data_IF_704613925305
#
_entry.id   IF_704613925305
#
_cell.length_a   1.000
_cell.length_b   1.000
_cell.length_c   1.000
_cell.angle_alpha   90.00
_cell.angle_beta   90.00
_cell.angle_gamma   90.00
#
_symmetry.space_group_name_H-M   'P 1'
#
loop_
_entity.id
_entity.type
_entity.pdbx_description
1 polymer ?
#
# COMPACT_ATOMS: atom_id res chain seq x y z
N UNK A 1 37.45 -54.09 59.55
CA UNK A 1 38.38 -53.52 58.67
C UNK A 1 37.97 -52.52 57.86
N UNK A 2 37.67 -51.14 58.55
CA UNK A 2 37.26 -49.90 58.04
C UNK A 2 37.94 -48.93 56.81
N UNK A 3 37.26 -48.91 55.71
CA UNK A 3 37.96 -47.78 55.11
C UNK A 3 37.55 -46.72 55.81
N UNK A 4 38.20 -45.38 55.16
CA UNK A 4 37.88 -43.95 55.48
C UNK A 4 36.99 -43.65 54.35
N UNK A 5 36.21 -42.70 54.81
CA UNK A 5 35.61 -41.38 53.80
C UNK A 5 36.70 -40.24 53.23
N UNK A 6 36.41 -40.37 51.68
CA UNK A 6 37.26 -39.41 50.57
C UNK A 6 36.28 -38.13 50.50
N UNK A 7 36.86 -36.74 50.95
CA UNK A 7 36.42 -35.71 50.78
C UNK A 7 35.66 -35.68 49.53
N UNK A 8 34.49 -34.93 49.84
CA UNK A 8 33.29 -34.34 48.26
C UNK A 8 33.55 -32.85 48.77
N UNK A 9 34.68 -32.44 49.21
CA UNK A 9 34.54 -31.03 49.12
C UNK A 9 35.63 -30.04 47.74
N UNK A 10 36.19 -31.08 47.11
CA UNK A 10 37.12 -30.68 45.58
C UNK A 10 36.56 -30.40 44.78
N UNK A 11 35.05 -30.59 44.55
CA UNK A 11 34.29 -30.32 43.38
C UNK A 11 33.87 -29.46 42.87
N UNK A 12 33.19 -28.73 44.03
CA UNK A 12 32.25 -27.56 44.30
C UNK A 12 32.97 -26.39 43.92
N UNK A 13 34.61 -26.10 44.15
CA UNK A 13 34.66 -24.67 43.31
C UNK A 13 35.68 -24.72 41.96
N UNK A 14 35.52 -25.76 41.13
CA UNK A 14 35.73 -25.66 39.63
C UNK A 14 34.63 -25.03 39.10
N UNK A 15 33.30 -25.42 39.79
CA UNK A 15 32.21 -24.70 38.88
C UNK A 15 31.70 -23.43 39.06
N UNK A 16 32.63 -22.84 40.07
CA UNK A 16 31.78 -21.55 40.31
C UNK A 16 32.76 -20.39 39.68
N UNK A 17 34.18 -20.85 39.32
CA UNK A 17 34.83 -20.33 38.52
C UNK A 17 34.61 -19.80 36.99
N UNK A 18 33.97 -21.32 36.66
CA UNK A 18 33.67 -21.26 35.01
C UNK A 18 32.53 -20.50 34.60
N UNK A 19 31.50 -20.16 35.67
CA UNK A 19 30.27 -19.48 35.35
C UNK A 19 30.76 -17.82 35.72
N UNK A 20 31.55 -17.60 36.22
CA UNK A 20 32.33 -16.00 36.28
C UNK A 20 33.02 -15.14 35.21
N UNK A 21 33.24 -16.16 34.20
CA UNK A 21 34.08 -15.61 32.81
C UNK A 21 33.08 -15.17 31.80
N UNK A 22 31.77 -15.34 31.91
CA UNK A 22 30.85 -15.52 30.92
C UNK A 22 29.56 -14.13 30.90
N UNK A 23 29.88 -13.22 31.66
CA UNK A 23 29.34 -11.78 32.27
C UNK A 23 29.95 -10.40 31.76
N UNK A 24 31.01 -10.58 31.19
CA UNK A 24 31.59 -9.54 30.78
C UNK A 24 31.17 -9.41 29.06
N UNK A 25 29.76 -9.58 28.93
CA UNK A 25 29.41 -8.70 27.51
C UNK A 25 29.49 -7.13 27.62
N UNK A 26 30.63 -6.42 27.65
CA UNK A 26 30.77 -5.07 27.90
C UNK A 26 29.79 -4.63 26.60
N UNK A 27 29.12 -3.54 27.10
CA UNK A 27 28.41 -2.75 26.75
C UNK A 27 29.32 -1.47 25.65
N UNK A 28 29.53 -2.25 24.43
CA UNK A 28 30.05 -1.18 23.47
C UNK A 28 29.44 -0.01 23.41
N UNK A 29 29.79 0.63 24.40
CA UNK A 29 29.84 2.56 24.27
C UNK A 29 29.65 2.92 22.62
N UNK A 30 28.22 2.96 21.65
CA UNK A 30 28.57 3.62 20.99
C UNK A 30 29.22 4.80 20.50
N UNK A 31 30.21 5.34 20.06
CA UNK A 31 30.69 6.27 20.12
C UNK A 31 30.22 7.39 18.75
N UNK A 32 30.18 7.97 18.98
CA UNK A 32 29.82 9.69 18.15
C UNK A 32 31.07 10.45 17.59
N UNK A 33 31.15 9.86 16.24
CA UNK A 33 32.26 10.63 14.72
C UNK A 33 31.31 11.94 14.66
N UNK A 34 31.54 13.00 14.55
CA UNK A 34 31.13 14.38 13.91
C UNK A 34 31.98 14.45 12.81
N UNK A 35 31.56 14.60 11.92
CA UNK A 35 31.57 15.12 10.48
C UNK A 35 31.44 16.59 9.89
N UNK A 36 32.74 17.55 9.69
CA UNK A 36 31.88 18.54 9.70
C UNK A 36 32.19 18.73 7.98
N UNK A 37 31.71 20.21 7.55
CA UNK A 37 31.90 20.43 6.13
C UNK A 37 32.95 20.41 5.39
N UNK A 38 32.98 19.84 4.59
CA UNK A 38 34.50 19.00 3.46
C UNK A 38 35.64 18.40 4.14
N UNK A 39 34.81 17.73 5.30
CA UNK A 39 35.42 16.28 5.91
C UNK A 39 34.78 14.74 5.12
N UNK A 40 35.17 13.48 4.60
CA UNK A 40 34.87 12.66 4.35
C UNK A 40 34.15 12.20 4.80
N UNK A 41 32.82 11.67 4.70
CA UNK A 41 31.69 10.60 5.38
C UNK A 41 32.35 9.52 4.91
N UNK A 42 32.80 8.93 3.71
CA UNK A 42 33.55 7.60 3.54
C UNK A 42 34.38 7.31 5.18
N UNK A 43 35.22 8.33 4.73
CA UNK A 43 36.77 8.00 5.53
C UNK A 43 36.23 7.99 6.90
N UNK A 44 34.45 8.50 7.88
CA UNK A 44 34.88 8.48 9.15
C UNK A 44 33.72 7.38 9.13
N UNK A 45 32.97 6.92 8.27
CA UNK A 45 32.35 5.25 8.04
C UNK A 45 33.61 4.20 8.26
N UNK A 46 34.38 4.17 7.22
CA UNK A 46 36.05 3.58 7.48
C UNK A 46 36.61 3.43 8.85
N UNK A 47 36.78 4.51 9.58
CA UNK A 47 37.40 4.66 10.45
C UNK A 47 36.91 3.69 12.31
N UNK A 48 34.95 4.08 11.72
CA UNK A 48 34.26 3.51 12.89
C UNK A 48 34.44 2.35 13.04
N UNK A 49 34.03 2.20 14.69
CA UNK A 49 33.63 0.87 14.97
C UNK A 49 32.28 0.50 14.92
N UNK A 50 31.54 -0.98 14.76
CA UNK A 50 30.72 -1.34 14.22
C UNK A 50 29.49 -0.70 15.98
N UNK A 51 28.48 -0.35 15.74
CA UNK A 51 27.53 0.22 16.93
C UNK A 51 27.96 1.33 16.71
N UNK A 52 29.10 1.82 16.04
CA UNK A 52 28.81 4.13 16.16
C UNK A 52 28.36 4.68 15.39
N UNK A 53 28.15 6.36 16.39
CA UNK A 53 27.33 6.92 15.08
C UNK A 53 27.95 7.96 14.35
N UNK A 54 28.09 7.99 12.96
CA UNK A 54 28.16 9.37 12.21
C UNK A 54 28.05 10.29 12.22
N UNK A 55 27.63 11.31 12.89
CA UNK A 55 27.00 12.55 12.97
C UNK A 55 27.65 13.47 11.70
N UNK A 56 26.42 13.51 11.03
CA UNK A 56 26.81 14.22 9.54
C UNK A 56 26.75 15.78 10.01
N UNK A 57 27.50 17.21 10.29
CA UNK A 57 26.53 18.33 10.15
C UNK A 57 25.88 18.76 8.73
N UNK A 58 25.15 19.75 8.94
CA UNK A 58 24.59 20.64 8.25
C UNK A 58 26.03 21.07 6.61
N UNK A 59 25.74 20.20 5.62
CA UNK A 59 26.69 20.61 4.63
C UNK A 59 26.17 19.94 3.03
N UNK A 60 27.07 20.21 2.13
CA UNK A 60 26.97 19.33 0.78
C UNK A 60 28.02 18.72 1.00
N UNK A 61 28.17 17.19 0.71
CA UNK A 61 28.67 15.79 0.54
C UNK A 61 28.67 15.13 -0.95
N UNK A 62 29.55 15.67 -1.58
CA UNK A 62 29.64 14.68 -2.97
C UNK A 62 30.08 13.46 -2.69
N UNK A 63 29.42 12.90 -3.69
CA UNK A 63 30.41 11.31 -4.14
C UNK A 63 29.18 10.02 -3.38
N UNK A 64 29.57 8.64 -3.59
CA UNK A 64 29.03 7.52 -3.05
C UNK A 64 29.04 6.94 -1.85
N UNK A 65 28.68 6.66 -0.61
CA UNK A 65 28.53 6.14 0.41
C UNK A 65 28.47 4.47 -0.06
N UNK A 66 29.58 3.81 1.02
CA UNK A 66 29.41 2.12 1.00
C UNK A 66 29.07 1.81 2.81
N UNK A 67 28.36 1.01 3.52
CA UNK A 67 28.42 0.86 4.53
C UNK A 67 28.17 -0.76 4.81
N UNK A 68 29.41 -1.53 5.33
CA UNK A 68 30.24 -2.45 4.99
C UNK A 68 29.65 -3.04 7.09
N UNK A 69 29.40 -2.59 7.47
CA UNK A 69 29.49 -2.42 9.11
C UNK A 69 28.00 -2.03 9.83
N UNK A 70 27.71 -2.87 11.09
CA UNK A 70 26.54 -1.91 11.66
C UNK A 70 27.09 -0.61 12.43
N UNK A 71 26.34 0.08 11.65
CA UNK A 71 25.95 1.95 12.73
C UNK A 71 25.11 2.76 12.11
N UNK A 72 25.13 3.88 12.67
CA UNK A 72 24.11 4.99 12.27
C UNK A 72 24.69 6.14 11.51
N UNK A 73 24.40 6.55 10.62
CA UNK A 73 24.15 7.83 9.79
C UNK A 73 23.35 9.00 10.61
N UNK A 74 23.43 9.86 10.52
CA UNK A 74 22.65 10.48 11.90
C UNK A 74 23.13 11.99 11.31
N UNK A 75 21.61 12.88 10.07
CA UNK A 75 21.78 14.21 9.67
C UNK A 75 22.12 14.85 10.89
N UNK A 76 22.51 16.05 11.23
CA UNK A 76 22.43 17.00 11.91
C UNK A 76 21.34 18.69 10.86
N UNK A 77 20.44 19.05 10.67
CA UNK A 77 20.09 20.07 10.09
C UNK A 77 19.98 19.95 8.84
N UNK A 78 20.01 18.26 8.62
CA UNK A 78 19.06 18.29 7.23
C UNK A 78 20.62 18.30 5.98
N UNK A 79 21.83 17.54 5.97
CA UNK A 79 23.24 17.80 5.49
C UNK A 79 22.69 17.28 3.75
N UNK A 80 23.23 17.36 2.96
CA UNK A 80 22.87 17.38 1.82
C UNK A 80 23.88 15.87 1.08
N UNK A 81 23.68 14.29 0.90
CA UNK A 81 24.36 13.59 0.46
C UNK A 81 24.25 13.46 -1.06
N UNK A 82 25.61 13.77 -2.12
CA UNK A 82 25.08 14.11 -3.55
C UNK A 82 25.28 13.09 -4.34
N UNK A 83 24.78 12.27 -5.07
CA UNK A 83 25.61 10.87 -5.71
C UNK A 83 26.16 11.28 -6.87
N UNK A 84 26.26 12.35 -7.34
CA UNK A 84 26.68 12.81 -8.27
C UNK A 84 25.73 12.24 -9.84
N UNK A 85 24.68 12.04 -9.90
CA UNK A 85 24.51 11.13 -11.12
C UNK A 85 25.17 9.57 -11.26
N UNK A 86 25.77 9.01 -10.81
CA UNK A 86 26.77 8.08 -11.05
C UNK A 86 26.56 6.58 -10.98
N UNK A 87 25.95 6.60 -9.78
CA UNK A 87 25.60 5.50 -9.14
C UNK A 87 24.61 5.27 -7.89
N UNK A 88 24.71 4.31 -6.84
CA UNK A 88 23.79 4.26 -5.31
C UNK A 88 25.20 5.52 -5.06
N UNK A 89 23.84 6.38 -4.73
CA UNK A 89 23.72 7.60 -3.70
C UNK A 89 24.84 6.60 -2.14
N UNK A 90 24.01 5.81 -1.75
CA UNK A 90 24.35 4.80 -0.57
C UNK A 90 24.26 3.57 -0.62
N UNK A 91 25.12 2.54 -0.15
CA UNK A 91 24.92 1.03 -0.28
C UNK A 91 24.94 0.82 0.78
N UNK A 92 24.16 -0.08 1.44
CA UNK A 92 24.23 -0.73 2.85
C UNK A 92 24.51 -2.49 2.48
N UNK A 93 25.22 -2.61 2.75
CA UNK A 93 25.81 -4.26 2.80
C UNK A 93 25.99 -4.98 3.83
N UNK A 94 25.25 -3.87 5.28
CA UNK A 94 25.76 -4.86 6.59
C UNK A 94 24.15 -4.32 7.04
N UNK A 95 24.29 -5.78 8.57
CA UNK A 95 22.74 -5.61 9.23
C UNK A 95 22.95 -4.69 10.15
N UNK A 96 21.69 -4.59 10.93
CA UNK A 96 21.06 -3.01 11.61
C UNK A 96 21.81 -1.77 11.40
N UNK A 97 21.87 -1.38 9.94
CA UNK A 97 22.35 0.05 9.63
C UNK A 97 20.90 1.12 9.65
N UNK A 98 21.62 2.09 10.48
CA UNK A 98 20.08 3.43 10.71
C UNK A 98 20.96 4.76 10.17
N UNK A 99 19.95 4.76 8.83
CA UNK A 99 20.08 6.25 7.67
C UNK A 99 18.76 7.41 8.78
N UNK A 100 19.37 8.56 9.14
CA UNK A 100 18.54 9.11 9.57
C UNK A 100 18.67 10.82 9.46
N UNK A 101 17.60 11.23 9.10
CA UNK A 101 17.98 12.90 9.01
C UNK A 101 18.54 13.82 8.10
N UNK A 102 18.88 12.82 6.82
CA UNK A 102 19.59 13.08 5.64
C UNK A 102 18.86 13.57 4.13
N UNK A 103 19.02 14.30 3.56
CA UNK A 103 18.55 14.44 2.15
C UNK A 103 19.75 13.81 1.28
N UNK A 104 18.95 12.69 0.58
CA UNK A 104 19.81 12.07 -0.38
C UNK A 104 19.66 12.46 -1.75
N UNK A 105 20.32 12.71 -2.62
CA UNK A 105 19.82 13.24 -3.97
C UNK A 105 21.17 12.73 -5.11
N UNK A 106 20.44 12.54 -6.16
CA UNK A 106 21.03 12.54 -7.86
C UNK A 106 21.76 11.48 -8.01
N UNK A 107 21.11 10.21 -7.50
CA UNK A 107 21.50 9.14 -8.03
C UNK A 107 21.43 8.73 -9.50
N UNK A 108 22.31 7.84 -9.78
CA UNK A 108 22.56 7.74 -11.12
C UNK A 108 20.75 7.25 -11.99
N UNK A 109 21.19 7.10 -13.60
CA UNK A 109 20.25 7.28 -14.55
C UNK A 109 19.78 5.56 -14.82
N UNK A 110 21.00 3.85 -14.32
CA UNK A 110 20.99 3.07 -15.05
C UNK A 110 19.73 2.46 -14.29
N UNK A 111 18.78 1.91 -15.07
CA UNK A 111 17.53 1.38 -14.52
C UNK A 111 17.80 -0.15 -14.63
N UNK A 112 18.90 -0.73 -15.12
CA UNK A 112 19.53 -2.24 -15.59
C UNK A 112 20.01 -2.22 -14.05
N UNK A 113 20.95 -1.38 -13.74
CA UNK A 113 21.70 -1.49 -12.46
C UNK A 113 20.77 -0.78 -11.22
N UNK A 114 20.04 -0.93 -11.23
CA UNK A 114 18.73 0.03 -10.10
C UNK A 114 19.25 1.25 -9.44
N UNK A 115 19.95 1.97 -10.05
CA UNK A 115 20.67 2.94 -9.64
C UNK A 115 19.37 3.72 -8.50
N UNK A 116 19.81 4.04 -7.10
CA UNK A 116 18.98 4.11 -5.92
C UNK A 116 19.69 5.39 -5.38
N UNK A 117 18.98 6.19 -4.93
CA UNK A 117 19.08 6.79 -3.31
C UNK A 117 19.87 6.15 -2.58
N UNK A 118 19.06 5.31 -1.61
CA UNK A 118 19.80 4.17 -1.43
C UNK A 118 19.48 2.75 -1.71
N UNK A 119 20.46 1.52 -1.94
CA UNK A 119 20.53 0.26 -2.29
C UNK A 119 20.70 -0.34 -0.95
N UNK A 120 19.90 -1.51 -0.44
CA UNK A 120 19.89 -2.01 0.81
C UNK A 120 20.17 -3.59 0.53
N UNK A 121 20.82 -3.89 0.44
CA UNK A 121 21.86 -4.82 -0.32
C UNK A 121 21.42 -6.49 0.07
N UNK A 122 21.61 -7.75 -0.45
CA UNK A 122 20.74 -9.26 0.51
C UNK A 122 22.02 -9.07 1.59
N UNK A 123 21.35 -9.59 2.46
CA UNK A 123 21.51 -10.03 3.94
C UNK A 123 21.70 -8.56 4.68
N UNK A 124 21.13 -7.59 4.44
CA UNK A 124 21.48 -6.81 5.29
C UNK A 124 20.05 -5.73 6.23
N UNK A 125 19.56 -6.74 7.03
CA UNK A 125 18.70 -7.23 7.79
C UNK A 125 18.56 -6.15 8.58
N UNK A 126 17.36 -5.54 9.44
CA UNK A 126 16.94 -4.87 10.31
C UNK A 126 17.58 -3.46 9.94
N UNK A 127 17.55 -3.30 8.78
CA UNK A 127 18.11 -1.91 8.72
C UNK A 127 16.74 -0.89 8.43
N UNK A 128 16.91 0.41 8.97
CA UNK A 128 16.14 1.64 9.52
C UNK A 128 16.44 2.60 7.95
N UNK A 129 15.61 3.35 7.82
CA UNK A 129 15.92 4.60 7.08
C UNK A 129 14.41 5.80 7.37
N UNK A 130 14.76 6.18 8.15
CA UNK A 130 13.77 7.29 8.45
C UNK A 130 13.97 8.91 8.54
N UNK A 131 12.61 9.68 8.31
CA UNK A 131 13.10 10.86 8.23
C UNK A 131 14.32 11.53 7.41
N UNK A 132 14.49 10.94 6.17
CA UNK A 132 15.51 11.66 5.38
C UNK A 132 14.16 12.05 4.16
N UNK A 133 14.87 12.59 2.92
CA UNK A 133 14.55 13.09 1.78
C UNK A 133 14.96 12.80 0.79
N UNK A 134 14.31 12.31 0.09
CA UNK A 134 14.68 11.78 -1.93
C UNK A 134 14.81 12.86 -2.84
N UNK A 135 15.82 13.31 -3.24
CA UNK A 135 15.44 14.11 -4.06
C UNK A 135 16.27 13.69 -5.30
N UNK A 136 15.94 13.74 -6.74
CA UNK A 136 15.98 13.55 -7.84
C UNK A 136 16.98 12.23 -8.10
N UNK A 137 16.27 10.97 -7.48
CA UNK A 137 16.91 9.64 -7.55
C UNK A 137 16.04 9.18 -8.62
N UNK A 138 16.64 7.70 -8.94
CA UNK A 138 15.92 7.14 -9.65
C UNK A 138 15.00 6.14 -9.24
N UNK A 139 15.90 4.90 -8.40
CA UNK A 139 14.92 4.82 -7.33
C UNK A 139 14.70 5.67 -5.91
N UNK A 140 13.94 5.71 -5.19
CA UNK A 140 14.14 6.21 -3.87
C UNK A 140 15.31 5.08 -3.06
N UNK A 141 14.55 3.78 -3.24
CA UNK A 141 15.09 2.79 -2.11
C UNK A 141 15.16 1.52 -3.08
N UNK A 142 16.04 0.78 -2.80
CA UNK A 142 16.29 -0.41 -4.03
C UNK A 142 16.06 -1.60 -2.30
N UNK A 143 15.20 -2.13 -2.01
CA UNK A 143 15.40 -3.53 -0.84
C UNK A 143 15.59 -5.10 -1.72
N UNK A 144 16.79 -5.43 -1.40
CA UNK A 144 16.69 -6.67 -2.08
C UNK A 144 17.20 -7.76 -1.03
N UNK A 145 16.33 -8.82 -0.72
CA UNK A 145 16.64 -10.31 -0.08
C UNK A 145 16.98 -9.37 1.62
N UNK A 146 16.85 -8.37 2.05
CA UNK A 146 16.84 -8.11 3.54
C UNK A 146 15.69 -7.81 4.41
N UNK A 147 15.46 -8.80 5.56
CA UNK A 147 14.19 -9.03 5.81
C UNK A 147 14.24 -7.48 7.07
N UNK A 148 12.95 -7.84 7.78
CA UNK A 148 13.12 -6.89 9.17
C UNK A 148 13.55 -5.55 8.71
N UNK A 149 12.93 -4.98 7.88
CA UNK A 149 13.43 -3.49 7.53
C UNK A 149 12.22 -2.70 7.52
N UNK A 150 12.80 -1.16 8.58
CA UNK A 150 11.51 -0.41 8.38
C UNK A 150 12.11 1.07 7.83
N UNK A 151 11.09 1.37 6.85
CA UNK A 151 11.30 2.41 6.05
C UNK A 151 10.31 3.69 6.71
N UNK A 152 10.86 4.98 7.58
CA UNK A 152 9.30 5.38 7.99
C UNK A 152 9.88 6.84 7.76
N UNK A 153 8.30 7.32 7.82
CA UNK A 153 8.60 8.74 7.53
C UNK A 153 9.71 9.61 6.65
N UNK A 154 9.81 9.24 5.44
CA UNK A 154 10.75 9.70 4.11
C UNK A 154 9.54 10.68 2.98
N UNK A 155 10.56 11.40 2.75
CA UNK A 155 9.54 12.06 1.56
C UNK A 155 10.58 11.85 0.36
N UNK A 156 9.88 11.42 -0.66
CA UNK A 156 10.82 10.22 -1.63
C UNK A 156 9.92 11.64 -3.02
N UNK A 157 10.28 12.18 -3.58
CA UNK A 157 10.48 13.07 -4.96
C UNK A 157 11.28 12.39 -6.00
N UNK A 158 10.95 11.09 -7.24
CA UNK A 158 11.70 11.25 -8.35
C UNK A 158 11.70 12.54 -9.45
N UNK A 159 12.46 11.89 -10.21
CA UNK A 159 13.08 12.88 -11.66
C UNK A 159 11.89 13.70 -12.46
N UNK A 160 11.21 14.55 -11.85
CA UNK A 160 9.95 14.83 -12.89
C UNK A 160 10.29 15.02 -14.06
N UNK A 161 11.32 15.53 -14.65
CA UNK A 161 11.56 15.63 -15.90
C UNK A 161 11.42 14.49 -16.77
N UNK A 162 11.71 13.16 -15.93
CA UNK A 162 11.61 12.02 -16.81
C UNK A 162 10.29 11.62 -17.31
N UNK A 163 9.55 11.01 -18.11
CA UNK A 163 8.40 10.52 -18.67
C UNK A 163 8.19 9.05 -17.86
N UNK A 164 7.15 9.17 -17.38
CA UNK A 164 6.50 7.70 -16.35
C UNK A 164 7.37 6.42 -16.47
N UNK A 165 7.82 6.15 -17.64
CA UNK A 165 8.36 5.02 -18.30
C UNK A 165 9.50 4.88 -17.90
N UNK A 166 10.34 6.27 -17.76
CA UNK A 166 12.09 6.14 -17.55
C UNK A 166 12.11 6.61 -16.15
N UNK A 167 11.11 6.40 -15.27
CA UNK A 167 11.41 6.60 -13.44
C UNK A 167 11.78 5.01 -13.47
N UNK A 168 12.52 5.46 -11.99
CA UNK A 168 12.30 4.48 -11.02
C UNK A 168 11.11 4.41 -10.01
N UNK A 169 10.91 3.16 -9.24
CA UNK A 169 10.12 3.28 -8.26
C UNK A 169 10.77 3.95 -7.24
N UNK A 170 9.94 4.40 -6.08
CA UNK A 170 10.19 5.04 -4.85
C UNK A 170 10.46 4.33 -4.12
N UNK A 171 10.16 3.28 -3.51
CA UNK A 171 10.15 2.25 -2.73
C UNK A 171 9.69 0.54 -3.43
N UNK A 172 11.41 0.03 -3.56
CA UNK A 172 11.19 -1.11 -4.51
C UNK A 172 11.23 -2.74 -3.23
N UNK A 173 10.52 -3.30 -2.88
CA UNK A 173 10.96 -4.28 -2.04
C UNK A 173 10.97 -5.87 -3.02
N UNK A 174 11.98 -6.17 -2.83
CA UNK A 174 12.27 -7.83 -3.93
C UNK A 174 13.04 -8.81 -3.01
N UNK A 175 12.13 -9.53 -2.77
CA UNK A 175 12.16 -10.90 -1.91
C UNK A 175 12.27 -10.70 -0.36
N UNK A 176 11.55 -9.39 0.13
CA UNK A 176 11.61 -9.39 1.88
C UNK A 176 10.72 -10.15 2.43
N UNK A 177 10.87 -10.08 3.68
CA UNK A 177 10.12 -10.29 4.74
C UNK A 177 10.15 -9.34 5.84
N UNK A 178 8.55 -9.03 6.62
CA UNK A 178 8.24 -8.44 7.57
C UNK A 178 8.96 -7.07 7.16
N UNK A 179 8.71 -6.79 6.43
CA UNK A 179 9.07 -5.06 6.51
C UNK A 179 7.39 -4.05 7.00
N UNK A 180 8.49 -2.93 7.02
CA UNK A 180 7.84 -2.14 7.78
C UNK A 180 8.20 -0.82 7.33
N UNK A 181 7.26 -0.30 6.28
CA UNK A 181 6.95 0.30 5.68
C UNK A 181 5.80 1.85 5.75
N UNK A 182 6.05 2.54 6.67
CA UNK A 182 5.26 3.69 7.68
C UNK A 182 5.36 4.77 7.38
N UNK A 183 4.20 5.74 6.65
CA UNK A 183 4.57 7.36 7.16
C UNK A 183 5.43 8.15 5.88
N UNK A 184 5.42 7.41 4.98
CA UNK A 184 6.17 7.95 3.95
C UNK A 184 5.31 8.68 2.81
N UNK A 185 6.21 9.73 2.39
CA UNK A 185 5.49 10.47 1.74
C UNK A 185 5.76 10.56 -0.13
N UNK A 186 5.47 9.78 -1.38
CA UNK A 186 6.18 9.40 -2.26
C UNK A 186 5.49 9.79 -3.37
N UNK A 187 6.26 10.41 -4.04
CA UNK A 187 5.85 11.34 -5.79
C UNK A 187 6.42 11.51 -6.83
N UNK A 188 6.09 11.36 -8.05
CA UNK A 188 6.72 11.90 -9.08
C UNK A 188 8.15 10.95 -9.55
N UNK A 189 7.45 9.37 -9.10
CA UNK A 189 8.26 8.05 -9.55
C UNK A 189 6.92 7.49 -10.56
N UNK A 190 7.80 5.84 -11.11
CA UNK A 190 7.26 5.16 -11.71
C UNK A 190 5.86 4.65 -11.16
N UNK A 191 5.71 3.88 -10.05
CA UNK A 191 5.48 3.26 -9.12
C UNK A 191 5.63 3.63 -7.50
N UNK A 192 4.84 3.92 -7.00
CA UNK A 192 5.18 4.97 -5.38
C UNK A 192 6.31 3.40 -4.72
N UNK A 193 5.02 2.51 -4.45
CA UNK A 193 5.63 1.22 -3.94
C UNK A 193 5.53 0.11 -5.07
N UNK A 194 6.52 -0.22 -4.91
CA UNK A 194 6.59 -1.75 -5.52
C UNK A 194 7.07 -2.81 -5.11
N UNK A 195 6.39 -3.96 -4.95
CA UNK A 195 6.49 -5.15 -4.59
C UNK A 195 6.30 -6.37 -4.67
N UNK A 196 7.61 -7.33 -4.74
CA UNK A 196 7.72 -8.69 -5.61
C UNK A 196 8.40 -9.48 -4.71
N UNK A 197 7.75 -10.90 -4.80
CA UNK A 197 7.68 -11.66 -3.70
C UNK A 197 7.85 -11.37 -2.29
N UNK A 198 7.25 -10.42 -1.84
CA UNK A 198 7.74 -10.02 -0.37
C UNK A 198 6.85 -9.96 0.57
N UNK A 199 6.97 -10.70 1.64
CA UNK A 199 5.57 -11.12 2.80
C UNK A 199 5.61 -10.93 4.08
N UNK A 200 4.50 -11.04 4.75
CA UNK A 200 4.83 -10.68 5.96
C UNK A 200 4.89 -8.87 6.34
N UNK A 201 4.80 -8.22 5.36
CA UNK A 201 4.99 -7.02 5.19
C UNK A 201 3.51 -5.99 5.71
N UNK A 202 4.08 -4.59 6.13
CA UNK A 202 3.05 -3.69 6.81
C UNK A 202 3.48 -2.49 6.09
N UNK A 203 2.46 -2.10 5.26
CA UNK A 203 2.50 -0.76 4.36
C UNK A 203 0.92 0.10 5.18
N UNK A 204 1.30 1.07 5.88
CA UNK A 204 0.97 1.72 6.99
C UNK A 204 0.65 3.62 6.89
N UNK A 205 -0.01 4.34 6.85
CA UNK A 205 -0.32 5.52 6.60
C UNK A 205 0.91 6.14 5.80
N UNK A 206 0.98 6.01 4.27
CA UNK A 206 1.74 6.28 3.53
C UNK A 206 1.08 6.98 2.51
N UNK A 207 1.28 8.41 1.87
CA UNK A 207 1.18 9.22 0.72
C UNK A 207 0.95 9.09 -0.52
N UNK A 208 0.92 8.35 -1.22
CA UNK A 208 1.25 8.04 -2.56
C UNK A 208 0.40 8.97 -3.63
N UNK A 209 1.61 9.57 -4.27
CA UNK A 209 0.75 10.40 -5.38
C UNK A 209 1.39 10.84 -6.61
N UNK A 210 0.85 11.55 -8.33
CA UNK A 210 1.30 11.67 -8.93
C UNK A 210 2.71 10.61 -9.35
N UNK A 211 2.11 9.70 -9.26
CA UNK A 211 2.47 8.86 -10.14
C UNK A 211 1.84 7.52 -11.05
N UNK A 212 2.34 6.29 -11.56
CA UNK A 212 1.99 5.41 -12.44
C UNK A 212 0.80 4.60 -11.58
N UNK A 213 1.38 4.12 -10.31
CA UNK A 213 0.75 3.65 -10.18
C UNK A 213 1.02 4.25 -7.75
N UNK A 214 -0.04 4.27 -7.39
CA UNK A 214 0.48 4.29 -5.89
C UNK A 214 1.04 3.23 -4.87
N UNK A 215 0.94 1.71 -5.71
CA UNK A 215 1.20 0.37 -5.64
C UNK A 215 0.99 -0.54 -6.50
N UNK A 216 2.08 -1.13 -6.70
CA UNK A 216 2.15 -1.86 -7.97
C UNK A 216 3.03 -3.37 -7.27
N UNK A 217 1.68 -4.63 -7.43
CA UNK A 217 2.04 -6.04 -6.56
C UNK A 217 1.78 -6.54 -6.91
N UNK A 218 3.09 -7.93 -6.51
CA UNK A 218 3.31 -8.89 -7.58
C UNK A 218 3.53 -10.10 -6.44
N UNK A 219 2.95 -11.27 -6.92
CA UNK A 219 3.49 -12.91 -6.12
C UNK A 219 3.83 -12.47 -4.72
N UNK A 220 2.83 -11.75 -3.48
CA UNK A 220 3.51 -11.22 -2.19
C UNK A 220 2.28 -11.96 -1.67
N UNK A 221 2.32 -12.18 -0.23
CA UNK A 221 1.19 -12.67 0.11
C UNK A 221 1.33 -12.61 1.84
N UNK A 222 0.46 -12.06 2.44
CA UNK A 222 -0.03 -11.98 4.08
C UNK A 222 0.39 -10.96 4.41
N UNK A 223 -0.03 -9.78 3.69
CA UNK A 223 0.46 -8.57 3.57
C UNK A 223 -0.83 -7.40 3.89
N UNK A 224 -0.28 -6.60 4.97
CA UNK A 224 -1.39 -5.54 5.23
C UNK A 224 -1.24 -4.64 5.01
N UNK A 225 -2.35 -3.61 4.33
CA UNK A 225 -2.55 -2.28 3.88
C UNK A 225 -3.50 -1.60 4.58
N UNK A 226 -3.14 -0.31 5.64
CA UNK A 226 -3.78 -0.21 6.09
C UNK A 226 -3.64 1.56 6.25
N UNK A 227 -4.71 2.50 6.10
CA UNK A 227 -4.81 4.30 5.90
C UNK A 227 -3.80 4.74 5.50
N UNK A 228 -3.60 3.72 4.21
CA UNK A 228 -3.05 4.44 3.25
C UNK A 228 -3.88 5.36 2.37
N UNK A 229 -3.06 6.64 2.20
CA UNK A 229 -3.81 7.44 0.79
C UNK A 229 -3.29 8.11 -0.42
N UNK A 230 -3.86 7.37 -1.69
CA UNK A 230 -3.44 7.40 -2.33
C UNK A 230 -4.17 8.13 -3.77
N UNK A 231 -3.50 9.14 -4.34
CA UNK A 231 -4.72 9.77 -5.44
C UNK A 231 -3.51 10.31 -6.30
N UNK A 232 -4.29 10.99 -7.62
CA UNK A 232 -3.80 11.92 -8.95
C UNK A 232 -2.53 10.66 -9.19
N UNK A 233 -2.83 9.17 -9.52
CA UNK A 233 -2.07 8.71 -10.24
C UNK A 233 -2.84 8.13 -11.10
N UNK A 234 -2.18 7.47 -12.13
CA UNK A 234 -2.97 6.21 -12.97
C UNK A 234 -3.76 5.40 -12.12
N UNK A 235 -3.20 4.60 -11.46
CA UNK A 235 -3.83 4.08 -10.70
C UNK A 235 -3.84 3.67 -8.86
N UNK A 236 -4.93 3.59 -7.72
CA UNK A 236 -4.06 3.86 -6.73
C UNK A 236 -3.78 2.50 -6.09
N UNK A 237 -4.21 1.30 -6.00
CA UNK A 237 -3.68 0.57 -5.00
C UNK A 237 -3.64 -1.16 -6.48
N UNK A 238 -2.93 -1.40 -7.04
CA UNK A 238 -2.54 -2.50 -7.72
C UNK A 238 -2.27 -3.89 -7.29
N UNK A 239 -2.96 -4.27 -6.97
CA UNK A 239 -3.00 -5.96 -6.51
C UNK A 239 -2.81 -6.75 -7.29
N UNK A 240 -1.82 -7.61 -7.64
CA UNK A 240 -2.17 -8.62 -8.78
C UNK A 240 -1.53 -10.05 -8.24
N UNK A 241 -1.94 -10.96 -8.36
CA UNK A 241 -1.32 -12.35 -8.25
C UNK A 241 -0.61 -12.64 -6.65
N UNK A 242 -1.61 -12.01 -5.79
CA UNK A 242 -1.82 -12.10 -4.43
C UNK A 242 -2.95 -13.02 -3.53
N UNK A 243 -2.27 -13.50 -2.04
CA UNK A 243 -3.39 -13.96 -1.71
C UNK A 243 -3.39 -13.69 -0.36
N UNK A 244 -4.24 -13.63 0.91
CA UNK A 244 -4.28 -13.98 2.18
C UNK A 244 -3.86 -11.73 2.47
N UNK A 245 -4.14 -11.37 2.12
CA UNK A 245 -4.13 -9.80 2.00
C UNK A 245 -5.06 -9.07 3.36
N UNK A 246 -5.28 -8.01 4.35
CA UNK A 246 -5.65 -7.75 4.91
C UNK A 246 -5.46 -5.78 4.18
N UNK A 247 -6.78 -5.64 3.35
CA UNK A 247 -6.63 -3.94 2.86
C UNK A 247 -7.60 -3.51 3.39
N UNK A 248 -7.48 -2.26 4.76
CA UNK A 248 -8.37 -1.44 4.65
C UNK A 248 -7.86 -0.47 5.05
N UNK A 249 -9.13 0.56 5.75
CA UNK A 249 -9.41 2.60 5.66
C UNK A 249 -8.51 2.78 4.87
N UNK A 250 -7.85 1.94 3.64
CA UNK A 250 -7.40 2.84 2.76
C UNK A 250 -8.42 4.26 2.00
N UNK A 251 -7.58 5.37 1.53
CA UNK A 251 -8.13 5.66 0.92
C UNK A 251 -7.76 6.11 -0.67
N UNK A 252 -8.40 5.94 -1.82
CA UNK A 252 -8.26 5.75 -3.17
C UNK A 252 -8.59 6.63 -4.50
N UNK A 253 -8.45 8.07 -4.41
CA UNK A 253 -9.16 8.90 -4.58
C UNK A 253 -8.88 9.59 -6.25
N UNK A 254 -9.58 10.37 -6.85
CA UNK A 254 -9.06 11.18 -8.15
C UNK A 254 -7.83 10.47 -9.26
N UNK A 255 -7.88 9.26 -9.10
CA UNK A 255 -6.70 8.32 -9.71
C UNK A 255 -7.64 8.20 -11.66
N UNK A 256 -6.98 8.26 -12.31
CA UNK A 256 -6.90 8.38 -13.86
C UNK A 256 -7.89 7.15 -14.50
N UNK A 257 -7.93 6.44 -13.41
CA UNK A 257 -8.10 4.50 -14.24
C UNK A 257 -8.72 4.18 -13.34
N UNK A 258 -8.32 3.43 -12.03
CA UNK A 258 -8.30 2.36 -10.83
C UNK A 258 -8.29 3.19 -9.27
N UNK A 259 -8.94 3.11 -8.37
CA UNK A 259 -8.83 3.31 -7.44
C UNK A 259 -7.97 2.29 -6.47
N UNK A 260 -8.67 0.85 -6.74
CA UNK A 260 -8.85 -0.31 -6.27
C UNK A 260 -8.30 -1.42 -7.59
N UNK A 261 -7.60 -2.14 -7.73
CA UNK A 261 -7.10 -2.78 -8.78
C UNK A 261 -7.09 -4.44 -7.69
N UNK A 262 -8.09 -5.27 -8.24
CA UNK A 262 -8.25 -6.63 -7.66
C UNK A 262 -7.93 -7.74 -8.45
N UNK A 263 -6.52 -8.21 -8.86
CA UNK A 263 -6.27 -9.40 -10.24
C UNK A 263 -5.49 -10.28 -9.62
N UNK A 264 -6.26 -11.63 -9.78
CA UNK A 264 -5.77 -12.60 -9.58
C UNK A 264 -5.40 -12.72 -8.34
N UNK A 265 -6.65 -12.72 -7.29
CA UNK A 265 -6.21 -12.35 -6.01
C UNK A 265 -7.28 -13.10 -4.98
N UNK A 266 -6.92 -13.86 -4.05
CA UNK A 266 -7.56 -15.03 -3.27
C UNK A 266 -7.69 -14.72 -1.91
N UNK A 267 -8.24 -15.28 -0.99
CA UNK A 267 -8.47 -15.30 0.39
C UNK A 267 -7.79 -14.08 1.16
N UNK A 268 -8.56 -12.84 0.65
CA UNK A 268 -8.49 -11.46 1.43
C UNK A 268 -9.68 -10.63 1.47
N UNK A 269 -8.93 -10.12 2.72
CA UNK A 269 -10.03 -9.04 3.12
C UNK A 269 -10.08 -7.56 2.59
N UNK A 270 -10.77 -6.52 2.10
CA UNK A 270 -10.70 -5.38 1.23
C UNK A 270 -12.18 -4.95 2.15
N UNK A 271 -11.85 -3.78 3.09
CA UNK A 271 -12.71 -3.58 4.10
C UNK A 271 -12.14 -2.12 4.77
N UNK A 272 -13.47 -1.26 5.00
CA UNK A 272 -13.70 0.12 5.31
C UNK A 272 -12.52 1.11 4.49
N UNK A 273 -12.33 0.97 3.23
CA UNK A 273 -11.48 1.39 2.50
C UNK A 273 -12.78 2.69 1.94
N UNK A 274 -11.91 3.76 1.21
CA UNK A 274 -13.14 5.20 0.61
C UNK A 274 -12.50 4.76 -1.06
N UNK A 275 -12.99 4.88 -2.12
CA UNK A 275 -12.58 4.63 -3.32
C UNK A 275 -13.36 5.73 -4.23
N UNK A 276 -12.86 7.00 -4.22
CA UNK A 276 -13.65 8.14 -4.51
C UNK A 276 -13.31 8.46 -6.12
N UNK A 277 -14.10 8.65 -6.53
CA UNK A 277 -14.03 10.28 -8.02
C UNK A 277 -12.97 9.73 -9.13
N UNK A 278 -12.73 7.96 -9.10
CA UNK A 278 -11.89 7.30 -10.36
C UNK A 278 -12.53 6.98 -11.34
N UNK A 279 -11.96 6.88 -12.55
CA UNK A 279 -12.35 6.07 -13.66
C UNK A 279 -13.37 4.91 -13.44
N UNK A 280 -12.83 4.13 -12.56
CA UNK A 280 -12.93 2.57 -12.29
C UNK A 280 -12.71 2.90 -10.16
N UNK A 281 -13.84 2.71 -9.53
CA UNK A 281 -13.52 2.70 -7.89
C UNK A 281 -12.32 1.24 -7.84
N UNK A 282 -13.03 -0.01 -7.74
CA UNK A 282 -12.60 -1.13 -8.08
C UNK A 282 -12.88 -1.28 -9.76
N UNK A 283 -11.48 -2.20 -9.95
CA UNK A 283 -11.62 -3.30 -11.23
C UNK A 283 -10.82 -4.62 -10.24
N UNK A 284 -12.09 -5.51 -10.81
CA UNK A 284 -11.27 -6.52 -10.22
C UNK A 284 -11.48 -7.97 -11.63
N UNK A 285 -10.81 -8.99 -11.32
CA UNK A 285 -10.72 -9.21 -12.64
C UNK A 285 -9.55 -10.63 -12.13
N UNK A 286 -10.62 -12.18 -12.12
CA UNK A 286 -9.69 -13.24 -11.66
C UNK A 286 -9.56 -13.07 -10.42
N UNK A 287 -10.15 -13.08 -9.76
CA UNK A 287 -10.54 -12.70 -8.18
C UNK A 287 -11.54 -13.54 -7.13
N UNK A 288 -10.63 -14.38 -5.99
CA UNK A 288 -11.73 -15.61 -5.65
C UNK A 288 -11.63 -15.42 -4.63
N UNK A 289 -12.85 -15.79 -3.77
CA UNK A 289 -12.80 -15.62 -2.28
C UNK A 289 -12.47 -14.89 -1.35
N UNK A 290 -12.80 -13.46 -2.13
CA UNK A 290 -12.16 -12.20 -1.13
C UNK A 290 -13.54 -11.85 -0.48
N UNK A 291 -13.27 -11.17 0.53
CA UNK A 291 -14.49 -10.21 1.13
C UNK A 291 -14.39 -8.77 0.91
N UNK A 292 -15.55 -8.41 0.92
CA UNK A 292 -15.56 -6.73 0.11
C UNK A 292 -16.68 -6.09 0.79
N UNK A 293 -16.31 -5.44 2.37
CA UNK A 293 -17.36 -5.44 3.27
C UNK A 293 -16.67 -4.03 3.15
N UNK A 294 -17.94 -2.82 3.82
CA UNK A 294 -17.82 -1.81 4.59
C UNK A 294 -17.38 -0.93 3.73
N UNK A 295 -16.99 -0.71 2.18
CA UNK A 295 -15.90 0.25 1.34
C UNK A 295 -17.41 1.09 0.83
N UNK A 296 -16.91 2.49 0.70
CA UNK A 296 -17.37 3.76 0.64
C UNK A 296 -17.28 3.74 -0.98
N UNK A 297 -17.78 4.06 -2.28
CA UNK A 297 -17.38 3.56 -3.52
C UNK A 297 -18.12 5.11 -4.23
N UNK A 298 -17.60 5.96 -4.03
CA UNK A 298 -18.07 7.04 -4.58
C UNK A 298 -17.68 7.90 -5.89
N UNK A 299 -18.91 8.18 -6.31
CA UNK A 299 -18.40 9.44 -7.51
C UNK A 299 -18.16 9.35 -8.84
N UNK A 300 -17.80 7.61 -8.89
CA UNK A 300 -16.85 7.09 -10.02
C UNK A 300 -17.36 6.89 -11.21
N UNK A 301 -16.71 6.89 -12.38
CA UNK A 301 -17.70 5.99 -13.75
C UNK A 301 -17.92 4.89 -13.14
N UNK A 302 -17.31 4.25 -12.97
CA UNK A 302 -17.88 2.61 -12.64
C UNK A 302 -17.28 2.81 -11.17
N UNK A 303 -18.05 1.95 -10.67
CA UNK A 303 -17.98 1.98 -9.10
C UNK A 303 -17.42 0.46 -8.97
N UNK A 304 -17.90 -0.59 -9.21
CA UNK A 304 -16.87 -1.76 -9.60
C UNK A 304 -16.86 -2.17 -10.89
N UNK A 305 -15.91 -2.28 -11.64
CA UNK A 305 -15.50 -3.10 -12.90
C UNK A 305 -15.21 -4.40 -12.72
N UNK A 306 -16.23 -5.32 -12.95
CA UNK A 306 -16.20 -6.90 -12.85
C UNK A 306 -15.78 -7.56 -13.99
N UNK A 307 -14.65 -8.59 -14.19
CA UNK A 307 -14.40 -8.68 -15.22
C UNK A 307 -14.73 -10.33 -15.46
N UNK A 308 -14.34 -11.40 -15.84
CA UNK A 308 -14.22 -12.90 -16.38
C UNK A 308 -13.59 -13.53 -14.98
N UNK A 309 -13.85 -14.41 -14.36
CA UNK A 309 -13.23 -15.45 -13.68
C UNK A 309 -13.41 -15.18 -12.32
N UNK A 310 -13.75 -14.08 -11.61
CA UNK A 310 -14.03 -13.64 -10.34
C UNK A 310 -15.50 -14.48 -9.82
N UNK A 311 -14.99 -15.10 -9.02
CA UNK A 311 -16.56 -15.79 -8.38
C UNK A 311 -16.36 -15.94 -7.03
N UNK A 312 -17.52 -16.64 -6.38
CA UNK A 312 -17.26 -16.83 -4.73
C UNK A 312 -16.24 -15.57 -3.67
N UNK A 313 -16.87 -14.32 -4.32
CA UNK A 313 -16.17 -13.19 -3.36
C UNK A 313 -17.82 -12.59 -2.52
N UNK A 314 -17.71 -12.32 -1.34
CA UNK A 314 -18.89 -11.74 -1.15
C UNK A 314 -18.32 -10.39 -0.24
N UNK A 315 -19.22 -9.50 -1.17
CA UNK A 315 -19.65 -8.39 -1.29
C UNK A 315 -21.29 -8.18 -0.37
N UNK A 316 -20.34 -7.40 0.90
CA UNK A 316 -21.37 -6.83 1.56
C UNK A 316 -21.42 -5.42 2.34
N UNK A 317 -22.32 -5.21 2.88
CA UNK A 317 -22.31 -3.77 3.60
C UNK A 317 -21.63 -2.46 3.16
N UNK A 318 -21.62 -3.01 1.80
CA UNK A 318 -20.53 -1.96 1.03
C UNK A 318 -22.00 -0.49 0.32
N UNK A 319 -21.15 0.75 0.55
CA UNK A 319 -21.87 1.82 0.12
C UNK A 319 -21.31 1.91 -1.54
N UNK A 320 -22.62 1.96 -2.44
CA UNK A 320 -22.55 2.58 -3.85
C UNK A 320 -23.22 3.58 -3.73
N UNK A 321 -22.36 5.07 -4.14
CA UNK A 321 -22.89 6.72 -4.23
C UNK A 321 -22.51 6.89 -5.22
N UNK A 322 -23.64 7.74 -5.95
CA UNK A 322 -23.38 8.87 -7.23
C UNK A 322 -22.57 7.97 -7.97
N UNK A 323 -21.89 6.62 -8.58
CA UNK A 323 -21.02 6.11 -9.83
C UNK A 323 -21.80 6.59 -10.96
N UNK A 324 -21.38 6.54 -11.41
CA UNK A 324 -22.41 7.29 -13.06
C UNK A 324 -22.95 5.70 -13.48
N UNK A 325 -22.45 4.55 -13.29
CA UNK A 325 -22.69 3.28 -13.07
C UNK A 325 -22.13 2.77 -12.18
N UNK A 326 -22.82 1.71 -11.40
CA UNK A 326 -22.83 1.25 -10.18
C UNK A 326 -21.76 0.15 -10.36
N UNK A 327 -22.59 -0.93 -10.79
CA UNK A 327 -21.65 -1.89 -11.59
C UNK A 327 -21.29 -2.56 -13.40
N UNK A 328 -20.39 -2.43 -13.37
CA UNK A 328 -19.95 -3.19 -14.65
C UNK A 328 -19.50 -4.39 -14.67
N UNK A 329 -20.11 -5.74 -15.46
CA UNK A 329 -19.61 -6.79 -15.15
C UNK A 329 -19.27 -7.12 -16.93
N UNK A 330 -18.38 -8.30 -17.16
CA UNK A 330 -18.44 -8.99 -18.10
C UNK A 330 -18.55 -10.68 -17.57
N UNK A 331 -19.54 -11.02 -18.50
CA UNK A 331 -19.88 -13.03 -18.29
C UNK A 331 -20.18 -13.69 -17.03
N UNK A 332 -20.05 -13.05 -16.14
CA UNK A 332 -21.03 -13.69 -14.72
C UNK A 332 -22.51 -13.30 -14.94
N UNK A 333 -22.83 -14.85 -14.08
CA UNK A 333 -24.71 -14.99 -14.26
C UNK A 333 -25.09 -15.00 -12.59
N UNK A 334 -26.02 -14.50 -12.25
CA UNK A 334 -26.67 -14.60 -11.56
C UNK A 334 -26.13 -14.49 -9.78
N UNK A 335 -25.52 -13.64 -9.95
CA UNK A 335 -24.32 -13.37 -8.62
C UNK A 335 -25.26 -12.91 -7.64
N UNK A 336 -25.09 -13.06 -6.32
CA UNK A 336 -25.78 -13.04 -5.13
C UNK A 336 -24.99 -11.93 -4.42
N UNK A 337 -25.30 -10.47 -4.23
CA UNK A 337 -24.04 -9.42 -3.41
C UNK A 337 -24.88 -9.19 -2.24
N UNK A 338 -24.72 -9.10 -1.04
CA UNK A 338 -25.12 -8.92 0.30
C UNK A 338 -26.18 -9.67 1.15
N UNK A 339 -25.89 -10.91 0.89
CA UNK A 339 -26.37 -12.28 1.66
C UNK A 339 -27.06 -11.94 2.88
N UNK A 340 -25.74 -11.19 3.72
CA UNK A 340 -25.79 -11.77 5.15
C UNK A 340 -25.65 -9.82 5.72
N UNK A 341 -24.62 -8.49 4.65
CA UNK A 341 -25.60 -7.89 5.26
C UNK A 341 -25.59 -6.89 3.42
N UNK A 342 -26.86 -6.25 3.25
CA UNK A 342 -27.37 -5.57 1.78
C UNK A 342 -26.49 -4.36 2.13
N UNK A 343 -26.08 -4.12 0.68
CA UNK A 343 -25.07 -3.12 0.45
C UNK A 343 -26.24 -1.54 0.17
N UNK A 344 -25.78 -1.06 0.15
CA UNK A 344 -26.51 0.65 -0.10
C UNK A 344 -26.36 1.10 -1.31
N UNK A 345 -27.36 1.13 -2.46
CA UNK A 345 -27.06 1.82 -3.42
C UNK A 345 -28.11 2.94 -4.18
N UNK A 346 -27.42 4.03 -4.08
CA UNK A 346 -27.77 5.42 -4.34
C UNK A 346 -29.16 5.32 -5.33
N UNK A 347 -29.15 4.48 -6.43
CA UNK A 347 -30.55 4.26 -7.26
C UNK A 347 -30.81 3.44 -7.19
N UNK A 348 -31.70 3.13 -5.81
CA UNK A 348 -31.97 1.83 -5.41
C UNK A 348 -33.50 2.98 -5.09
N UNK A 349 -34.61 2.10 -6.42
CA UNK A 349 -35.95 2.87 -5.75
C UNK A 349 -37.07 1.75 -5.37
N UNK A 350 -36.58 1.01 -4.54
CA UNK A 350 -37.48 0.19 -3.80
C UNK A 350 -38.20 0.84 -2.56
N UNK A 351 -38.83 0.20 -1.90
CA UNK A 351 -39.38 0.50 -0.61
C UNK A 351 -39.16 0.03 0.69
N UNK A 352 -39.48 -0.13 1.91
CA UNK A 352 -39.46 -0.15 3.42
C UNK A 352 -40.88 -0.27 3.76
N UNK A 353 -41.54 -1.32 4.07
CA UNK A 353 -42.93 -1.51 4.66
C UNK A 353 -42.53 -1.67 6.10
N UNK A 354 -41.95 -1.91 6.72
CA UNK A 354 -41.60 -2.65 8.15
C UNK A 354 -40.88 -1.96 9.25
N UNK A 355 -40.15 -1.13 8.20
CA UNK A 355 -39.02 -0.08 8.69
C UNK A 355 -38.09 -0.64 9.87
N UNK A 356 -37.77 -1.64 9.21
CA UNK A 356 -36.31 -2.37 9.37
C UNK A 356 -35.22 -1.71 8.55
N UNK A 357 -34.95 -0.81 7.95
CA UNK A 357 -33.99 0.01 6.79
C UNK A 357 -33.46 -0.77 6.07
N UNK A 358 -33.89 -2.26 5.82
CA UNK A 358 -33.88 -2.68 4.27
C UNK A 358 -34.92 -2.76 3.25
N UNK A 359 -34.58 -2.82 2.21
CA UNK A 359 -35.43 -3.14 1.41
C UNK A 359 -36.47 -4.02 0.73
N UNK A 360 -37.71 -4.07 0.72
CA UNK A 360 -38.64 -4.72 -0.05
C UNK A 360 -38.10 -5.72 -0.73
N UNK A 361 -37.75 -4.95 -1.78
CA UNK A 361 -37.20 -5.33 -3.57
C UNK A 361 -36.13 -5.47 -3.40
N UNK A 362 -35.54 -6.51 -3.94
CA UNK A 362 -33.92 -6.89 -4.19
C UNK A 362 -33.47 -5.31 -5.29
N UNK A 363 -32.45 -5.28 -5.39
CA UNK A 363 -31.86 -4.36 -6.11
C UNK A 363 -31.07 -5.93 -7.30
N UNK A 364 -31.12 -5.02 -8.03
CA UNK A 364 -30.56 -5.94 -9.74
C UNK A 364 -29.78 -4.86 -10.29
N UNK A 365 -28.14 -5.18 -10.23
CA UNK A 365 -27.66 -4.14 -11.38
C UNK A 365 -27.76 -4.60 -12.43
N UNK A 366 -27.49 -3.50 -13.39
CA UNK A 366 -27.31 -3.52 -14.99
C UNK A 366 -28.59 -4.11 -15.31
N UNK A 367 -29.72 -3.76 -14.95
CA UNK A 367 -31.49 -4.53 -15.87
C UNK A 367 -31.10 -3.09 -16.48
N UNK A 368 -32.57 -3.21 -17.69
CA UNK A 368 -32.75 -2.56 -18.46
C UNK A 368 -32.77 -0.98 -18.49
N UNK A 369 -33.11 -0.44 -17.42
CA UNK A 369 -33.09 0.73 -16.66
C UNK A 369 -31.85 1.42 -16.41
N UNK A 370 -31.09 0.69 -16.30
CA UNK A 370 -29.48 0.74 -15.57
C UNK A 370 -28.70 1.01 -17.38
N UNK A 371 -28.75 0.47 -18.24
CA UNK A 371 -28.75 0.33 -19.61
C UNK A 371 -28.82 1.53 -20.17
N UNK A 372 -30.23 2.08 -19.73
CA UNK A 372 -30.84 3.25 -20.47
C UNK A 372 -30.53 4.48 -20.05
N UNK A 373 -30.04 4.02 -18.58
CA UNK A 373 -29.30 5.52 -18.02
C UNK A 373 -27.85 5.85 -18.12
N UNK A 374 -27.23 4.45 -18.36
CA UNK A 374 -26.16 4.80 -18.85
C UNK A 374 -26.00 5.56 -20.41
N UNK A 375 -26.85 4.96 -21.03
CA UNK A 375 -26.65 5.46 -22.41
C UNK A 375 -27.26 6.57 -22.71
N UNK A 376 -28.45 7.34 -21.77
CA UNK A 376 -28.48 8.87 -21.94
C UNK A 376 -29.03 9.18 -20.33
N UNK A 377 -27.83 9.81 -19.71
CA UNK A 377 -27.98 10.25 -18.61
C UNK A 377 -28.56 10.74 -17.88
N UNK A 378 -29.55 11.31 -18.79
CA UNK A 378 -30.96 12.03 -18.45
C UNK A 378 -31.94 11.12 -18.18
N UNK A 379 -31.74 10.47 -18.00
CA UNK A 379 -32.63 9.64 -17.22
C UNK A 379 -32.88 9.29 -16.63
N UNK A 380 -31.57 9.41 -15.62
CA UNK A 380 -31.64 9.57 -13.84
C UNK A 380 -32.20 10.25 -12.80
N UNK A 381 -32.96 11.39 -14.07
CA UNK A 381 -34.31 12.29 -13.30
C UNK A 381 -35.59 11.42 -13.42
N UNK A 382 -35.49 10.58 -14.31
CA UNK A 382 -36.95 9.57 -14.30
C UNK A 382 -36.64 8.32 -13.25
N UNK A 383 -35.89 7.86 -13.21
CA UNK A 383 -35.52 6.73 -12.54
C UNK A 383 -36.97 6.44 -11.67
N UNK A 384 -37.44 7.38 -10.50
CA UNK A 384 -38.79 7.65 -9.74
C UNK A 384 -39.86 7.81 -10.58
N UNK A 385 -40.36 7.77 -11.75
CA UNK A 385 -41.18 8.45 -12.65
C UNK A 385 -41.98 6.76 -12.95
N UNK A 386 -43.47 6.46 -13.15
CA UNK A 386 -44.45 5.35 -13.20
C UNK A 386 -43.95 4.81 -14.55
N UNK A 387 -43.46 5.25 -15.28
CA UNK A 387 -43.04 4.97 -16.62
C UNK A 387 -41.74 4.02 -16.32
N UNK A 388 -41.03 4.56 -15.79
CA UNK A 388 -39.48 3.76 -15.35
C UNK A 388 -39.88 2.57 -14.73
N UNK A 389 -40.86 2.63 -13.17
CA UNK A 389 -41.10 1.59 -12.83
C UNK A 389 -42.17 0.82 -13.25
N UNK A 390 -43.08 1.07 -14.44
CA UNK A 390 -43.65 -0.19 -15.46
C UNK A 390 -42.62 -0.63 -16.31
N UNK A 391 -41.76 -0.32 -16.68
CA UNK A 391 -40.85 -1.00 -17.51
C UNK A 391 -39.86 -1.64 -16.64
N UNK A 392 -39.57 -1.74 -15.58
CA UNK A 392 -38.88 -2.70 -14.60
C UNK A 392 -39.83 -3.86 -14.16
N UNK A 393 -41.25 -3.45 -14.14
CA UNK A 393 -42.20 -4.37 -14.12
C UNK A 393 -42.30 -5.21 -14.88
N UNK A 394 -42.30 -4.95 -16.39
CA UNK A 394 -42.31 -5.74 -17.57
C UNK A 394 -41.02 -6.23 -17.91
N UNK A 395 -40.06 -5.62 -17.04
CA UNK A 395 -38.75 -6.62 -18.20
C UNK A 395 -38.23 -7.62 -16.86
N UNK A 396 -39.25 -7.59 -15.10
CA UNK A 396 -39.09 -8.69 -14.78
C UNK A 396 -40.20 -9.66 -15.54
N UNK A 397 -41.13 -9.84 -15.98
CA UNK A 397 -42.23 -10.67 -16.46
C UNK A 397 -41.74 -11.19 -17.45
N UNK A 398 -40.66 -10.96 -18.31
CA UNK A 398 -40.14 -11.27 -19.87
C UNK A 398 -38.78 -11.42 -19.75
N UNK A 399 -38.49 -12.78 -19.48
CA UNK A 399 -37.10 -13.55 -19.20
C UNK A 399 -36.38 -13.08 -20.20
N UNK A 400 -36.45 -12.95 -21.54
CA UNK A 400 -35.66 -12.78 -23.11
C UNK A 400 -35.21 -10.91 -22.26
N UNK A 401 -35.70 -10.56 -21.30
CA UNK A 401 -35.38 -8.80 -21.31
C UNK A 401 -34.07 -8.71 -20.25
N UNK A 402 -34.05 -9.78 -19.10
CA UNK A 402 -33.13 -9.83 -17.99
C UNK A 402 -31.88 -10.20 -18.52
N UNK A 403 -31.00 -9.40 -18.74
CA UNK A 403 -30.11 -9.31 -18.48
C UNK A 403 -29.39 -10.23 -17.50
N UNK A 404 -28.21 -10.72 -17.51
CA UNK A 404 -27.44 -11.63 -15.97
C UNK A 404 -27.01 -10.52 -15.33
N UNK A 405 -27.58 -10.37 -13.81
CA UNK A 405 -27.36 -9.24 -13.15
C UNK A 405 -26.71 -9.77 -12.15
N UNK A 406 -26.04 -8.82 -11.06
CA UNK A 406 -26.08 -9.03 -9.59
C UNK A 406 -27.03 -8.62 -8.80
N UNK A 407 -27.32 -9.28 -7.63
CA UNK A 407 -28.82 -8.75 -7.37
C UNK A 407 -28.19 -9.14 -5.67
N UNK A 408 -28.94 -7.85 -5.24
CA UNK A 408 -28.68 -7.84 -3.84
C UNK A 408 -30.25 -8.24 -3.09
N UNK A 409 -30.19 -9.08 -2.34
CA UNK A 409 -31.72 -9.44 -1.72
C UNK A 409 -32.29 -8.55 -1.08
N UNK A 410 -31.34 -7.77 -0.05
CA UNK A 410 -31.63 -6.95 1.08
C UNK A 410 -31.01 -5.95 1.12
N UNK A 411 -31.01 -4.79 0.02
CA UNK A 411 -30.53 -3.48 -0.04
C UNK A 411 -30.62 -2.80 0.83
N UNK A 412 -29.31 -1.94 1.47
CA UNK A 412 -29.97 -1.08 2.37
C UNK A 412 -30.63 0.32 2.32
N UNK A 413 -31.83 0.87 3.28
CA UNK A 413 -32.28 2.26 2.24
C UNK A 413 -31.48 3.08 2.95
N UNK A 414 -30.52 3.13 3.78
CA UNK A 414 -29.00 4.31 4.01
C UNK A 414 -27.43 3.52 3.84
N UNK A 415 -26.96 4.54 3.54
CA UNK A 415 -25.57 4.45 3.44
C UNK A 415 -25.14 3.62 4.52
N UNK A 416 -24.18 2.76 4.82
CA UNK A 416 -23.83 2.57 6.23
C UNK A 416 -22.42 3.29 6.88
N UNK A 417 -21.62 3.84 5.50
CA UNK A 417 -20.76 5.25 5.87
C UNK A 417 -21.68 6.15 6.21
N UNK A 418 -22.16 6.75 7.09
CA UNK A 418 -22.80 8.93 6.79
C UNK A 418 -22.42 9.86 6.49
N UNK A 419 -20.99 9.65 6.60
CA UNK A 419 -20.00 10.72 6.11
C UNK A 419 -18.90 11.13 5.06
N UNK A 420 -20.10 9.84 4.05
CA UNK A 420 -19.54 9.99 2.58
C UNK A 420 -19.14 11.44 1.88
N UNK A 421 -20.60 12.03 2.32
CA UNK A 421 -20.48 13.57 1.61
C UNK A 421 -19.12 13.96 2.17
N UNK A 422 -18.23 14.02 2.42
CA UNK A 422 -17.11 14.66 2.82
C UNK A 422 -16.28 14.56 1.47
N UNK A 423 -16.31 13.28 1.18
CA UNK A 423 -15.13 12.71 -0.07
C UNK A 423 -15.68 13.53 -1.60
N UNK A 424 -17.05 13.95 -1.33
CA UNK A 424 -17.86 14.97 -2.64
C UNK A 424 -17.26 15.77 -3.38
N UNK A 425 -16.76 15.73 -4.26
CA UNK A 425 -15.94 16.83 -5.34
C UNK A 425 -14.10 17.18 -4.25
N UNK A 426 -14.00 15.99 -3.49
CA UNK A 426 -12.68 16.39 -2.85
C UNK A 426 -11.79 16.29 -4.18
N UNK A 427 -11.51 15.34 -4.63
CA UNK A 427 -10.71 14.83 -6.43
C UNK A 427 -10.78 15.92 -7.17
N UNK A 428 -11.57 17.14 -7.08
CA UNK A 428 -11.47 18.02 -8.36
C UNK A 428 -10.41 18.91 -7.55
N UNK A 429 -9.69 19.26 -8.67
CA UNK A 429 -8.31 20.79 -8.14
C UNK A 429 -9.62 21.57 -8.42
N UNK A 430 -9.60 22.51 -7.41
CA UNK A 430 -10.16 23.71 -7.26
C UNK A 430 -9.38 24.21 -8.61
N UNK A 431 -9.84 24.78 -9.30
CA UNK A 431 -9.17 25.82 -10.67
C UNK A 431 -8.52 26.93 -9.68
N UNK A 432 -7.73 26.93 -9.16
CA UNK A 432 -6.86 28.04 -8.78
C UNK A 432 -6.25 28.86 -9.97
#
# INVERSE_FOLDING_TARGET
MTAPPGSVLSRACAVVAACLLFSCAGRVIALTVPVAPGESIQAAIDRAAPGDIIQIERGHYPGQLRIEKPLTLRGINRPTIDGELVANTISVKAEHVIIEGLIIANSGNETLHQHAGIYIYPGSHHAVVRHCDFSYTLFGLWIEKANDVLIENNLITGKRDFNSPQRGNGIQLYNTRRARIIGNNISFVRDAIYVDVSHDAVFRGNKLHHSRYGTHYMTSYRNLWEDNDTWHNRGGLALMEVRDQVVRNNRAWGNSDHGIMLRSIQDSVIENNVVAGNQRGFFIYDAEYNQLRNNAIIDNVVGIHLWAGSKNNAVEGNDFIANREQIRYVAARDMIWGEKQGNYWSNYVGWDRNGDHIGDVPYEANDIVDRLSWRHPMMKLLLASPAVQTLHLVARQFPLLRAPSIIDPHPAMQPHNPDWSQWRGKYFPRSE
#
